data_IF_466729333018
#
_entry.id   IF_466729333018
#
_cell.length_a   1.000
_cell.length_b   1.000
_cell.length_c   1.000
_cell.angle_alpha   90.00
_cell.angle_beta   90.00
_cell.angle_gamma   90.00
#
_symmetry.space_group_name_H-M   'P 1'
#
loop_
_entity.id
_entity.type
_entity.pdbx_description
1 polymer ?
#
# COMPACT_ATOMS: atom_id res chain seq x y z
N UNK A 1 20.70 -28.18 57.88
CA UNK A 1 19.98 -27.43 57.06
C UNK A 1 18.75 -27.95 57.37
N UNK A 2 17.72 -27.07 57.99
CA UNK A 2 16.50 -27.95 58.43
C UNK A 2 15.84 -27.81 56.62
N UNK A 3 14.96 -29.11 56.60
CA UNK A 3 13.67 -29.16 55.47
C UNK A 3 13.08 -27.58 55.09
N UNK A 4 12.73 -26.94 55.79
CA UNK A 4 12.30 -25.56 55.93
C UNK A 4 12.34 -24.84 55.43
N UNK A 5 14.07 -24.36 55.35
CA UNK A 5 15.07 -23.79 55.02
C UNK A 5 15.46 -24.01 53.16
N UNK A 6 15.27 -25.33 53.13
CA UNK A 6 15.21 -25.55 51.88
C UNK A 6 14.33 -25.63 50.97
N UNK A 7 13.26 -25.80 51.66
CA UNK A 7 11.70 -25.61 51.05
C UNK A 7 11.70 -23.43 50.94
N UNK A 8 12.10 -22.89 51.61
CA UNK A 8 11.94 -21.72 51.42
C UNK A 8 13.31 -21.16 50.25
N UNK A 9 14.21 -21.22 50.40
CA UNK A 9 15.43 -21.84 48.87
C UNK A 9 14.78 -21.80 47.34
N UNK A 10 14.03 -22.85 47.30
CA UNK A 10 13.39 -23.55 46.22
C UNK A 10 12.59 -22.82 46.15
N UNK A 11 11.63 -22.04 47.02
CA UNK A 11 10.66 -21.37 46.57
C UNK A 11 11.31 -19.96 46.10
N UNK A 12 12.00 -19.02 46.37
CA UNK A 12 12.66 -18.15 46.35
C UNK A 12 13.24 -18.04 44.69
N UNK A 13 13.97 -19.56 44.27
CA UNK A 13 14.20 -19.56 43.16
C UNK A 13 13.24 -19.74 42.32
N UNK A 14 12.44 -20.20 42.48
CA UNK A 14 10.92 -20.36 40.93
C UNK A 14 10.24 -19.00 40.92
N UNK A 15 10.67 -18.01 42.32
CA UNK A 15 10.24 -17.34 41.91
C UNK A 15 10.58 -16.00 41.53
N UNK A 16 11.95 -16.04 40.84
CA UNK A 16 13.24 -15.52 40.43
C UNK A 16 13.03 -15.85 39.11
N UNK A 17 13.01 -17.13 38.78
CA UNK A 17 12.54 -17.65 37.32
C UNK A 17 11.84 -17.04 36.63
N UNK A 18 10.42 -16.50 37.21
CA UNK A 18 9.36 -16.18 36.84
C UNK A 18 9.19 -14.72 36.11
N UNK A 19 10.25 -14.31 36.84
CA UNK A 19 10.68 -12.71 36.57
C UNK A 19 11.62 -12.34 35.37
N UNK A 20 11.75 -13.41 34.30
CA UNK A 20 12.43 -12.85 33.50
C UNK A 20 11.33 -13.66 32.24
N UNK A 21 10.69 -13.30 31.79
CA UNK A 21 9.81 -12.82 30.75
C UNK A 21 10.29 -11.98 30.24
N UNK A 22 11.22 -12.43 29.33
CA UNK A 22 11.64 -10.56 28.38
C UNK A 22 10.71 -10.34 27.44
N UNK A 23 10.06 -9.29 27.76
CA UNK A 23 8.49 -9.48 26.90
C UNK A 23 9.07 -9.61 25.56
N UNK A 24 8.79 -10.10 24.99
CA UNK A 24 9.16 -10.62 23.42
C UNK A 24 9.02 -8.59 22.30
N UNK A 25 10.09 -8.65 21.85
CA UNK A 25 9.89 -7.34 21.34
C UNK A 25 8.93 -7.55 20.05
N UNK A 26 7.96 -6.69 20.13
CA UNK A 26 7.27 -6.96 19.45
C UNK A 26 7.41 -5.39 18.30
N UNK A 27 7.48 -6.40 16.70
CA UNK A 27 7.50 -6.40 15.65
C UNK A 27 6.46 -6.41 14.62
N UNK A 28 6.15 -5.00 14.13
CA UNK A 28 5.45 -5.22 12.23
C UNK A 28 6.15 -5.16 11.34
N UNK A 29 6.24 -6.37 10.54
CA UNK A 29 6.83 -6.33 9.24
C UNK A 29 6.00 -5.83 7.89
N UNK A 30 6.51 -4.70 7.37
CA UNK A 30 6.33 -3.88 6.81
C UNK A 30 6.92 -3.90 5.37
N UNK A 31 5.81 -4.44 4.18
CA UNK A 31 6.49 -4.50 2.87
C UNK A 31 6.22 -3.31 2.30
N UNK A 32 6.73 -2.49 1.82
CA UNK A 32 6.61 -1.33 1.25
C UNK A 32 7.39 -0.89 0.06
N UNK A 33 6.19 -0.58 -0.82
CA UNK A 33 6.47 0.08 -2.73
C UNK A 33 7.21 1.85 -2.49
N UNK A 34 6.14 2.53 -0.99
CA UNK A 34 6.78 3.89 -0.63
C UNK A 34 7.98 4.31 -0.51
N UNK A 35 8.25 5.73 -0.93
CA UNK A 35 9.59 6.38 -1.55
C UNK A 35 9.28 7.49 -1.39
N UNK A 36 8.58 7.56 -0.44
CA UNK A 36 8.18 9.47 0.46
C UNK A 36 9.16 9.46 1.73
N UNK A 37 9.89 10.53 1.42
CA UNK A 37 10.22 10.77 3.08
C UNK A 37 9.16 11.85 3.95
N UNK A 38 8.52 11.52 3.53
CA UNK A 38 7.31 12.27 4.79
C UNK A 38 6.77 10.66 4.74
N UNK A 39 6.64 9.77 4.85
CA UNK A 39 5.99 8.42 5.69
C UNK A 39 7.37 8.17 6.82
N UNK A 40 8.33 8.82 6.99
CA UNK A 40 9.21 8.61 7.53
C UNK A 40 8.14 9.01 9.23
N UNK A 41 8.05 10.38 8.84
CA UNK A 41 7.69 10.47 10.27
C UNK A 41 5.97 9.74 10.60
N UNK A 42 5.00 8.89 9.83
CA UNK A 42 4.31 8.46 10.18
C UNK A 42 5.25 6.76 10.85
N UNK A 43 6.33 6.29 10.48
CA UNK A 43 6.52 4.84 10.74
C UNK A 43 7.15 5.65 11.99
N UNK A 44 7.87 6.28 12.60
CA UNK A 44 8.40 6.98 13.75
C UNK A 44 7.46 7.53 14.61
N UNK A 45 6.29 8.31 14.29
CA UNK A 45 4.95 8.28 14.91
C UNK A 45 4.16 7.06 15.66
N UNK A 46 3.74 5.87 14.52
CA UNK A 46 3.93 4.69 15.05
C UNK A 46 4.67 3.98 16.32
N UNK A 47 5.87 3.89 15.94
CA UNK A 47 7.01 2.96 16.91
C UNK A 47 6.93 4.10 18.43
N UNK A 48 6.91 5.42 18.41
CA UNK A 48 6.70 6.62 19.57
C UNK A 48 5.71 6.15 20.22
N UNK A 49 4.37 5.85 19.37
CA UNK A 49 2.88 5.90 19.95
C UNK A 49 2.92 4.36 20.55
N UNK A 50 3.55 3.39 20.29
CA UNK A 50 3.19 2.23 20.55
C UNK A 50 4.46 1.59 21.22
N UNK A 51 5.18 1.22 21.08
CA UNK A 51 6.24 0.81 21.50
C UNK A 51 6.86 -0.32 20.53
N UNK A 52 6.00 -0.71 19.16
CA UNK A 52 6.30 -1.69 18.34
C UNK A 52 6.99 -1.03 17.27
N UNK A 53 8.32 -1.81 17.12
CA UNK A 53 9.52 -1.14 15.82
C UNK A 53 8.64 -1.80 14.55
N UNK A 54 9.21 -0.77 13.74
CA UNK A 54 8.91 -1.30 12.03
C UNK A 54 9.90 -1.72 11.88
N UNK A 55 9.94 -3.35 10.71
CA UNK A 55 10.78 -3.74 10.40
C UNK A 55 10.37 -3.79 8.83
N UNK A 56 11.34 -3.19 7.57
CA UNK A 56 11.00 -2.35 6.35
C UNK A 56 11.85 -3.24 5.43
N UNK A 57 10.55 -3.95 4.35
CA UNK A 57 11.32 -4.38 3.12
C UNK A 57 10.73 -3.38 2.17
N UNK A 58 11.96 -2.74 1.57
CA UNK A 58 11.30 -1.98 0.31
C UNK A 58 11.64 -2.53 -1.03
N UNK A 59 10.89 -2.27 -1.98
CA UNK A 59 11.00 -2.55 -3.45
C UNK A 59 10.04 -2.06 -3.85
N UNK A 60 10.61 -2.25 -5.83
CA UNK A 60 8.83 -1.52 -6.08
C UNK A 60 7.76 -2.47 -6.21
N UNK A 61 6.91 -1.91 -6.39
CA UNK A 61 5.36 -2.78 -6.14
C UNK A 61 5.26 -4.42 -7.08
N UNK A 62 5.56 -4.26 -8.19
CA UNK A 62 5.96 -5.69 -9.16
C UNK A 62 6.87 -6.50 -7.84
N UNK A 63 8.09 -6.35 -7.42
CA UNK A 63 8.53 -6.76 -6.72
C UNK A 63 8.17 -7.38 -5.36
N UNK A 64 7.62 -6.51 -4.59
CA UNK A 64 6.59 -6.63 -2.98
C UNK A 64 5.71 -7.58 -3.64
N UNK A 65 4.54 -7.63 -4.94
CA UNK A 65 3.67 -8.51 -5.03
C UNK A 65 4.47 -9.81 -5.11
N UNK A 66 5.82 -9.87 -6.25
CA UNK A 66 6.39 -11.17 -6.57
C UNK A 66 6.62 -11.79 -5.05
N UNK A 67 7.58 -11.42 -4.44
CA UNK A 67 7.70 -11.43 -2.90
C UNK A 67 6.98 -12.43 -2.14
N UNK A 68 5.50 -11.55 -2.19
CA UNK A 68 4.81 -12.41 -1.54
C UNK A 68 4.03 -13.67 -2.39
N UNK A 69 4.23 -13.75 -3.74
CA UNK A 69 3.60 -14.90 -3.81
C UNK A 69 4.97 -15.78 -3.87
N UNK A 70 6.09 -15.83 -3.67
CA UNK A 70 6.73 -16.36 -3.73
C UNK A 70 6.63 -17.24 -1.93
N UNK A 71 6.64 -16.02 -1.29
CA UNK A 71 6.55 -16.65 -0.04
C UNK A 71 5.25 -17.48 0.60
N UNK A 72 4.48 -17.09 -0.14
CA UNK A 72 2.62 -17.41 0.09
C UNK A 72 2.73 -17.34 1.62
N UNK A 73 1.50 -18.81 1.89
CA UNK A 73 1.13 -18.82 3.54
C UNK A 73 2.37 -18.56 4.45
N UNK A 74 3.95 -18.63 3.87
CA UNK A 74 5.09 -18.49 5.07
C UNK A 74 5.37 -16.62 4.79
N UNK A 75 5.03 -16.11 4.27
CA UNK A 75 5.41 -14.73 4.14
C UNK A 75 5.01 -14.58 5.95
N UNK A 76 6.15 -13.26 5.89
CA UNK A 76 6.42 -13.07 7.28
C UNK A 76 5.86 -11.49 7.23
N UNK A 77 5.12 -10.57 6.16
CA UNK A 77 4.25 -9.37 6.29
C UNK A 77 3.33 -9.71 7.02
N UNK A 78 3.31 -8.12 7.63
CA UNK A 78 2.09 -8.05 8.21
C UNK A 78 1.30 -7.07 7.75
N UNK A 79 2.01 -6.34 7.11
CA UNK A 79 1.52 -4.61 6.37
C UNK A 79 2.28 -4.60 5.05
N UNK A 80 1.47 -4.29 4.20
CA UNK A 80 1.41 -4.17 2.97
C UNK A 80 1.05 -2.71 2.03
N UNK A 81 2.58 -2.10 2.00
CA UNK A 81 2.01 -0.25 1.72
C UNK A 81 2.09 -0.08 0.08
N UNK A 82 1.22 -0.54 -0.94
CA UNK A 82 1.24 -0.31 -2.49
C UNK A 82 1.19 0.90 -2.83
N UNK A 83 1.76 1.82 -3.99
CA UNK A 83 1.28 3.16 -4.63
C UNK A 83 -0.06 3.55 -5.14
N UNK A 84 -0.48 2.68 -5.36
CA UNK A 84 -1.64 2.62 -6.44
C UNK A 84 -2.83 1.70 -6.36
N UNK A 85 -4.32 1.89 -6.43
CA UNK A 85 -5.43 0.83 -6.86
C UNK A 85 -4.98 -0.06 -7.60
N UNK A 86 -4.79 0.18 -8.47
CA UNK A 86 -4.44 -0.82 -9.56
C UNK A 86 -3.36 -1.95 -8.88
N UNK A 87 -2.34 -2.06 -8.46
CA UNK A 87 -1.45 -3.15 -7.85
C UNK A 87 -2.41 -3.33 -6.51
N UNK A 88 -3.04 -2.86 -5.51
CA UNK A 88 -3.79 -3.57 -4.85
C UNK A 88 -4.86 -4.05 -5.33
N UNK A 89 -5.70 -3.70 -6.33
CA UNK A 89 -6.93 -4.85 -7.03
C UNK A 89 -5.83 -6.09 -7.50
N UNK A 90 -4.58 -6.40 -7.99
CA UNK A 90 -4.41 -7.11 -8.89
C UNK A 90 -3.83 -7.98 -7.39
N UNK A 91 -2.92 -7.61 -6.39
CA UNK A 91 -3.20 -8.50 -5.34
C UNK A 91 -3.80 -8.83 -4.52
N UNK A 92 -4.94 -8.16 -4.57
CA UNK A 92 -6.34 -8.70 -4.06
C UNK A 92 -7.31 -10.01 -4.91
N UNK A 93 -6.86 -9.71 -6.37
CA UNK A 93 -7.60 -10.92 -7.25
C UNK A 93 -6.27 -12.16 -7.50
N UNK A 94 -5.06 -11.83 -6.61
CA UNK A 94 -3.84 -12.99 -6.81
C UNK A 94 -4.22 -13.98 -5.55
N UNK A 95 -5.36 -13.35 -4.88
CA UNK A 95 -5.31 -13.77 -3.23
C UNK A 95 -4.34 -13.49 -1.92
N UNK A 96 -3.68 -12.68 -2.15
CA UNK A 96 -2.55 -12.11 -1.39
C UNK A 96 -3.02 -11.41 -0.06
N UNK A 97 -3.63 -10.83 -0.51
CA UNK A 97 -4.18 -10.26 1.30
C UNK A 97 -5.24 -10.92 2.19
N UNK A 98 -4.93 -11.15 3.07
CA UNK A 98 -6.19 -11.05 3.83
C UNK A 98 -7.41 -9.80 4.42
N UNK A 99 -8.42 -10.43 4.43
CA UNK A 99 -9.29 -9.34 4.41
C UNK A 99 -9.44 -9.26 5.71
N UNK A 100 -9.39 -7.77 6.28
CA UNK A 100 -9.87 -7.53 7.58
C UNK A 100 -11.28 -6.90 7.87
N UNK A 101 -11.83 -7.31 9.40
CA UNK A 101 -12.85 -5.79 9.70
C UNK A 101 -12.31 -4.99 10.59
N UNK A 102 -12.02 -3.64 10.72
CA UNK A 102 -11.58 -2.74 11.23
C UNK A 102 -12.60 -1.58 11.54
N UNK A 103 -13.33 -1.48 12.20
CA UNK A 103 -14.04 -0.27 12.59
C UNK A 103 -13.48 1.66 12.53
N UNK A 104 -12.41 1.14 12.99
CA UNK A 104 -11.29 2.26 12.75
C UNK A 104 -10.92 2.93 11.71
N UNK A 105 -10.71 1.82 10.21
CA UNK A 105 -10.42 2.20 9.11
C UNK A 105 -11.89 2.28 8.32
N UNK A 106 -12.53 1.47 8.19
CA UNK A 106 -14.24 1.68 7.92
C UNK A 106 -14.79 3.23 7.82
N UNK A 107 -14.63 3.90 9.92
CA UNK A 107 -15.31 5.26 9.56
C UNK A 107 -14.19 6.22 8.98
N UNK A 108 -12.96 5.98 8.93
CA UNK A 108 -11.76 7.25 8.48
C UNK A 108 -11.86 7.01 7.08
N UNK A 109 -12.11 5.88 5.91
CA UNK A 109 -11.24 5.75 4.85
C UNK A 109 -13.05 5.88 3.98
N UNK A 110 -13.21 6.54 3.36
CA UNK A 110 -14.39 6.81 2.64
C UNK A 110 -14.67 5.20 1.42
N UNK A 111 -15.94 4.75 1.65
CA UNK A 111 -16.09 3.32 0.50
C UNK A 111 -16.01 3.23 -0.70
N UNK A 112 -15.84 4.78 -1.18
CA UNK A 112 -14.68 4.35 -2.75
C UNK A 112 -13.42 4.45 -2.96
N UNK A 113 -12.95 4.66 -1.94
CA UNK A 113 -11.26 4.57 -1.59
C UNK A 113 -10.70 2.97 -0.61
N UNK A 114 -11.68 1.72 -0.85
CA UNK A 114 -11.23 0.75 -0.12
C UNK A 114 -12.12 -0.42 -0.86
N UNK A 115 -11.36 -2.16 -1.15
CA UNK A 115 -12.33 -3.20 -1.65
C UNK A 115 -13.28 -2.97 -1.19
N UNK A 116 -13.97 -3.41 -2.56
CA UNK A 116 -15.12 -4.01 -2.06
C UNK A 116 -15.73 -5.38 -1.04
N UNK A 117 -16.25 -5.24 -0.08
CA UNK A 117 -16.42 -6.27 0.80
C UNK A 117 -16.41 -8.09 0.21
N UNK A 118 -15.33 -8.84 0.86
CA UNK A 118 -15.97 -9.87 0.27
C UNK A 118 -16.85 -10.56 1.37
N UNK A 119 -17.70 -12.18 1.13
CA UNK A 119 -18.55 -12.69 1.71
C UNK A 119 -18.50 -12.53 3.16
N UNK A 120 -17.29 -12.47 3.85
CA UNK A 120 -17.71 -12.55 5.66
C UNK A 120 -17.58 -10.81 5.80
N UNK A 121 -17.44 -9.98 4.91
CA UNK A 121 -17.94 -8.79 5.35
C UNK A 121 -16.09 -7.90 5.03
N UNK A 122 -15.26 -8.67 5.48
CA UNK A 122 -13.56 -8.58 5.29
C UNK A 122 -13.78 -7.19 4.17
N UNK A 123 -12.98 -6.47 4.19
CA UNK A 123 -11.93 -5.55 3.60
C UNK A 123 -10.78 -6.13 2.81
N UNK A 124 -9.97 -6.41 1.98
CA UNK A 124 -9.19 -6.65 1.55
C UNK A 124 -7.73 -5.46 1.67
N UNK A 125 -8.33 -4.33 1.55
CA UNK A 125 -7.49 -3.22 1.57
C UNK A 125 -7.75 -1.67 1.54
N UNK A 126 -7.58 -0.38 1.74
CA UNK A 126 -7.74 0.40 2.48
C UNK A 126 -7.05 1.51 1.71
N UNK A 127 -7.56 2.57 1.42
CA UNK A 127 -7.03 3.85 0.58
C UNK A 127 -5.90 4.65 1.27
N UNK A 128 -4.99 4.52 1.40
CA UNK A 128 -4.30 5.47 2.64
C UNK A 128 -3.92 7.08 2.44
N UNK A 129 -3.81 7.25 1.01
CA UNK A 129 -3.95 8.87 0.14
C UNK A 129 -4.14 8.75 -0.92
N UNK A 130 -4.71 9.68 -1.43
CA UNK A 130 -5.46 10.81 -2.74
C UNK A 130 -4.31 11.02 -3.27
N UNK A 131 -4.09 10.96 -5.09
CA UNK A 131 -2.91 11.80 -5.17
C UNK A 131 -3.97 12.42 -6.77
N UNK A 132 -3.70 13.76 -7.23
CA UNK A 132 -4.35 14.23 -8.71
C UNK A 132 -3.45 13.90 -9.39
N UNK A 133 -3.77 13.44 -11.10
CA UNK A 133 -3.12 13.37 -11.99
C UNK A 133 -3.58 14.59 -12.51
N UNK A 134 -2.23 15.20 -12.70
CA UNK A 134 -2.69 16.58 -13.75
C UNK A 134 -1.78 16.84 -14.73
N UNK A 135 -2.32 17.43 -16.18
CA UNK A 135 -1.03 18.02 -17.30
C UNK A 135 -0.33 19.04 -17.17
N UNK A 136 1.08 18.95 -16.90
CA UNK A 136 1.80 20.02 -17.01
C UNK A 136 2.32 20.13 -18.32
N UNK A 137 2.52 21.59 -18.67
CA UNK A 137 2.98 22.13 -20.02
C UNK A 137 3.77 23.37 -19.62
N UNK A 138 4.43 23.06 -21.08
CA UNK A 138 5.68 24.38 -21.09
C UNK A 138 4.44 25.62 -22.05
N UNK A 139 4.12 26.34 -20.97
CA UNK A 139 3.24 27.91 -21.72
C UNK A 139 4.29 28.37 -22.52
N UNK A 140 5.61 28.59 -22.95
CA UNK A 140 6.72 28.86 -23.74
C UNK A 140 5.87 28.11 -25.33
N UNK A 141 5.99 26.94 -25.29
CA UNK A 141 5.82 25.79 -26.29
C UNK A 141 4.19 25.80 -26.35
N UNK A 142 3.12 25.20 -25.59
CA UNK A 142 1.99 25.06 -25.29
C UNK A 142 0.72 25.92 -25.35
N UNK A 143 -0.47 26.14 -25.64
CA UNK A 143 -1.26 26.83 -25.26
C UNK A 143 -2.36 25.78 -24.07
N UNK A 144 -2.68 26.89 -23.04
CA UNK A 144 -3.61 25.79 -22.48
C UNK A 144 -4.83 25.07 -22.76
N UNK A 145 -5.31 25.94 -23.66
CA UNK A 145 -6.45 25.12 -24.64
C UNK A 145 -6.30 24.20 -25.32
N UNK A 146 -4.96 23.70 -25.61
CA UNK A 146 -4.60 22.67 -26.45
C UNK A 146 -4.35 21.52 -25.83
N UNK A 147 -4.09 21.75 -23.98
CA UNK A 147 -4.16 20.55 -23.35
C UNK A 147 -5.08 20.59 -21.89
N UNK A 148 -6.13 21.58 -22.03
CA UNK A 148 -6.76 21.27 -20.69
C UNK A 148 -7.76 20.50 -20.52
N UNK A 149 -7.82 19.28 -21.44
CA UNK A 149 -8.47 18.07 -20.89
C UNK A 149 -7.73 16.80 -21.18
N UNK A 150 -7.81 15.69 -21.06
CA UNK A 150 -7.06 13.99 -21.57
C UNK A 150 -7.55 13.77 -22.51
N UNK A 151 -8.47 14.12 -23.21
CA UNK A 151 -8.77 13.92 -24.42
C UNK A 151 -8.54 14.60 -25.29
N UNK A 152 -8.17 16.04 -25.33
CA UNK A 152 -7.22 16.74 -26.35
C UNK A 152 -6.09 16.36 -26.52
N UNK A 153 -5.33 15.12 -25.44
CA UNK A 153 -3.64 15.22 -25.24
C UNK A 153 -3.47 14.16 -26.80
N UNK A 154 -4.67 13.34 -27.06
CA UNK A 154 -4.29 12.57 -28.39
C UNK A 154 -4.74 13.29 -29.61
N UNK A 155 -5.14 14.51 -29.66
CA UNK A 155 -5.00 15.35 -30.76
C UNK A 155 -4.28 15.24 -31.66
N UNK A 156 -3.86 15.05 -32.66
CA UNK A 156 -2.35 15.35 -33.74
C UNK A 156 -1.85 16.54 -33.82
N UNK A 157 -2.23 17.46 -33.56
CA UNK A 157 -1.47 18.51 -33.10
C UNK A 157 -0.34 18.26 -32.01
N UNK A 158 -0.83 17.64 -30.96
CA UNK A 158 0.24 17.25 -29.62
C UNK A 158 1.16 15.92 -30.13
N UNK A 159 0.47 15.24 -31.34
CA UNK A 159 2.02 14.30 -31.69
C UNK A 159 3.59 14.56 -31.27
N UNK A 160 4.15 13.61 -30.55
CA UNK A 160 5.58 14.17 -30.28
C UNK A 160 5.60 14.79 -29.05
N UNK A 161 4.89 15.53 -28.89
CA UNK A 161 4.78 16.80 -27.70
C UNK A 161 4.64 16.33 -25.97
N UNK A 162 4.16 14.78 -25.85
CA UNK A 162 3.89 14.30 -24.94
C UNK A 162 5.34 13.31 -24.05
N UNK A 163 5.03 13.65 -22.64
CA UNK A 163 6.09 13.19 -22.12
C UNK A 163 5.21 12.22 -21.04
N UNK A 164 5.28 10.83 -21.04
CA UNK A 164 4.38 10.13 -20.35
C UNK A 164 5.41 9.51 -19.86
N UNK A 165 4.85 8.37 -18.55
CA UNK A 165 5.61 7.27 -18.35
C UNK A 165 4.85 5.68 -19.15
N UNK A 166 5.73 4.83 -18.81
CA UNK A 166 5.63 3.39 -19.84
C UNK A 166 3.98 3.08 -19.34
N UNK A 167 3.31 2.38 -20.71
CA UNK A 167 1.90 2.60 -20.17
C UNK A 167 1.87 0.96 -18.93
N UNK A 168 2.81 0.32 -18.87
CA UNK A 168 3.33 -0.44 -17.65
C UNK A 168 3.23 -0.09 -16.50
N UNK A 169 3.11 1.46 -15.95
CA UNK A 169 3.93 1.99 -14.86
C UNK A 169 2.05 2.11 -14.32
N UNK A 170 2.28 1.50 -12.73
CA UNK A 170 0.93 2.07 -12.38
C UNK A 170 -0.03 2.61 -12.40
N UNK A 171 0.71 4.14 -12.21
CA UNK A 171 -0.21 5.18 -12.79
C UNK A 171 -0.65 5.30 -13.92
N UNK A 172 -0.18 4.75 -15.22
CA UNK A 172 -0.95 5.02 -16.20
C UNK A 172 -1.90 3.90 -16.61
N UNK A 173 -1.62 2.50 -15.89
CA UNK A 173 -2.82 1.73 -15.70
C UNK A 173 -3.66 2.16 -15.18
N UNK A 174 -3.87 2.81 -14.62
CA UNK A 174 -5.12 3.51 -13.37
C UNK A 174 -5.56 4.96 -13.98
N UNK A 175 -4.86 5.55 -15.02
CA UNK A 175 -5.25 6.37 -15.55
C UNK A 175 -5.80 5.92 -17.04
N UNK A 176 -5.96 4.81 -17.61
CA UNK A 176 -6.20 4.42 -18.91
C UNK A 176 -7.41 3.70 -18.49
N UNK A 177 -7.62 2.85 -17.15
CA UNK A 177 -8.73 2.11 -16.60
C UNK A 177 -9.90 3.34 -16.57
N UNK A 178 -9.32 4.57 -15.63
CA UNK A 178 -10.38 5.94 -15.95
C UNK A 178 -10.36 6.53 -17.35
N UNK A 179 -9.81 6.56 -18.02
CA UNK A 179 -10.50 6.96 -19.50
C UNK A 179 -11.22 5.85 -20.35
N UNK A 180 -11.06 4.77 -19.96
CA UNK A 180 -11.30 3.47 -20.26
C UNK A 180 -12.98 4.00 -19.75
N UNK A 181 -12.87 3.94 -18.43
CA UNK A 181 -14.21 4.17 -17.60
C UNK A 181 -15.22 5.44 -18.24
N UNK A 182 -14.71 6.35 -18.29
CA UNK A 182 -15.31 7.74 -18.95
C UNK A 182 -15.08 7.49 -20.17
N UNK A 183 -14.78 7.36 -20.69
CA UNK A 183 -14.90 7.32 -22.99
C UNK A 183 -15.70 6.09 -23.70
N UNK A 184 -15.79 4.87 -22.70
CA UNK A 184 -15.99 3.62 -23.13
C UNK A 184 -14.66 3.02 -23.94
N UNK A 185 -14.89 1.67 -24.15
CA UNK A 185 -13.32 0.94 -24.53
C UNK A 185 -13.05 1.44 -26.29
N UNK A 186 -14.07 1.93 -27.21
CA UNK A 186 -13.64 2.37 -28.74
C UNK A 186 -12.70 3.36 -28.37
N UNK A 187 -13.45 4.18 -27.40
CA UNK A 187 -12.95 5.72 -27.44
C UNK A 187 -11.51 5.68 -26.81
N UNK A 188 -11.50 4.94 -25.91
CA UNK A 188 -10.08 4.97 -25.50
C UNK A 188 -9.11 4.37 -26.28
N UNK A 189 -9.42 3.20 -26.84
CA UNK A 189 -8.68 2.76 -27.77
C UNK A 189 -7.90 3.82 -28.71
N UNK A 190 -8.80 4.83 -29.38
CA UNK A 190 -8.48 5.25 -30.60
C UNK A 190 -7.43 6.78 -29.63
N UNK A 191 -8.40 7.07 -28.20
CA UNK A 191 -7.02 7.73 -27.79
C UNK A 191 -5.92 7.66 -27.45
N UNK A 192 -5.63 6.47 -27.04
CA UNK A 192 -4.46 5.53 -26.92
C UNK A 192 -3.55 5.82 -28.09
N UNK A 193 -4.00 5.50 -29.19
CA UNK A 193 -3.58 5.39 -30.94
C UNK A 193 -3.24 6.76 -30.99
N UNK A 194 -3.93 8.02 -31.02
CA UNK A 194 -3.32 9.13 -30.76
C UNK A 194 -1.75 9.76 -30.56
#
# INVERSE_FOLDING_TARGET
MSKTVKALLTACALAAAAGAATAQEQVVNLYSARHYSTDEALYTGFTKATGIKINRVDADDAGILARLKAEGTASPADVILLVDAARLYRGEMDGLFQPIRSKVLEDAIPANLRSLPVADGGISWFGLSTRARLIVFNKAKVQKSDVDTYEELADPKNKGKLCIRSGSHPYNLSLFGSVTEHLGEQKAEAWLKG
#
